data_IF_962011885325
#
_entry.id   IF_962011885325
#
_cell.length_a   1.000
_cell.length_b   1.000
_cell.length_c   1.000
_cell.angle_alpha   90.00
_cell.angle_beta   90.00
_cell.angle_gamma   90.00
#
_symmetry.space_group_name_H-M   'P 1'
#
loop_
_entity.id
_entity.type
_entity.pdbx_description
1 polymer ?
#
# COMPACT_ATOMS: atom_id res chain seq x y z
N UNK A 1 -4.43 -18.84 -14.01
CA UNK A 1 -5.25 -18.79 -12.70
C UNK A 1 -4.84 -18.07 -11.80
N UNK A 2 -5.36 -16.93 -11.54
CA UNK A 2 -4.67 -15.65 -10.46
C UNK A 2 -5.21 -15.73 -9.27
N UNK A 3 -4.39 -15.86 -8.23
CA UNK A 3 -5.00 -16.05 -6.96
C UNK A 3 -5.16 -14.59 -5.94
N UNK A 4 -6.46 -14.80 -5.85
CA UNK A 4 -7.38 -13.55 -5.05
C UNK A 4 -6.82 -14.06 -3.44
N UNK A 5 -6.27 -13.05 -2.52
CA UNK A 5 -5.85 -13.37 -1.37
C UNK A 5 -7.04 -11.97 -0.58
N UNK A 6 -8.27 -12.78 0.25
CA UNK A 6 -9.36 -11.98 0.92
C UNK A 6 -8.96 -10.89 2.09
N UNK A 7 -9.49 -10.02 2.32
CA UNK A 7 -9.78 -9.32 3.40
C UNK A 7 -10.70 -10.19 4.31
N UNK A 8 -10.55 -9.51 5.74
CA UNK A 8 -11.44 -10.24 6.81
C UNK A 8 -12.76 -10.06 6.41
N UNK A 9 -12.89 -9.20 5.97
CA UNK A 9 -15.08 -8.62 5.16
C UNK A 9 -15.60 -8.62 3.82
N UNK A 10 -16.48 -9.76 3.55
CA UNK A 10 -16.76 -10.12 2.17
C UNK A 10 -17.42 -8.62 1.57
N UNK A 11 -17.91 -7.20 2.75
CA UNK A 11 -18.08 -5.99 2.38
C UNK A 11 -17.34 -5.13 1.16
N UNK A 12 -16.18 -5.42 1.34
CA UNK A 12 -15.14 -4.60 0.81
C UNK A 12 -14.30 -5.16 -0.77
N UNK A 13 -14.77 -6.06 -1.65
CA UNK A 13 -14.55 -6.06 -2.76
C UNK A 13 -15.65 -5.28 -3.54
N UNK A 14 -15.11 -4.06 -3.63
CA UNK A 14 -16.41 -3.42 -4.63
C UNK A 14 -16.07 -3.27 -6.12
N UNK A 15 -16.92 -3.07 -6.69
CA UNK A 15 -17.12 -3.01 -7.67
C UNK A 15 -15.55 -3.17 -8.81
N UNK A 16 -14.80 -1.60 -8.20
CA UNK A 16 -13.60 -1.13 -8.31
C UNK A 16 -12.87 -2.29 -8.42
N UNK A 17 -12.87 -3.09 -7.81
CA UNK A 17 -11.71 -4.06 -7.12
C UNK A 17 -11.95 -5.34 -8.70
N UNK A 18 -12.58 -5.98 -9.09
CA UNK A 18 -13.40 -6.71 -10.09
C UNK A 18 -13.08 -6.23 -11.33
N UNK A 19 -12.99 -4.77 -11.69
CA UNK A 19 -13.02 -4.14 -12.51
C UNK A 19 -11.10 -4.24 -12.72
N UNK A 20 -10.56 -3.74 -11.88
CA UNK A 20 -8.69 -4.17 -11.95
C UNK A 20 -8.46 -5.41 -12.19
N UNK A 21 -9.12 -6.35 -11.60
CA UNK A 21 -8.82 -7.91 -11.98
C UNK A 21 -8.88 -8.11 -13.28
N UNK A 22 -9.44 -7.93 -13.81
CA UNK A 22 -9.69 -7.46 -15.39
C UNK A 22 -9.08 -6.78 -16.51
N UNK A 23 -9.28 -5.51 -15.50
CA UNK A 23 -7.88 -4.73 -16.33
C UNK A 23 -5.98 -5.50 -16.45
N UNK A 24 -6.45 -6.51 -14.80
CA UNK A 24 -4.58 -7.26 -15.55
C UNK A 24 -4.90 -7.87 -15.93
N UNK A 25 -6.30 -9.33 -16.17
CA UNK A 25 -6.32 -10.03 -16.86
C UNK A 25 -5.86 -9.77 -18.21
N UNK A 26 -6.91 -8.92 -18.85
CA UNK A 26 -7.11 -8.77 -19.83
C UNK A 26 -6.03 -7.59 -21.06
N UNK A 27 -5.22 -7.11 -20.05
CA UNK A 27 -4.16 -6.27 -20.92
C UNK A 27 -2.88 -6.83 -20.51
N UNK A 28 -2.58 -6.94 -21.77
CA UNK A 28 -0.50 -7.09 -21.85
C UNK A 28 0.27 -5.95 -21.13
N UNK A 29 -0.54 -4.82 -20.38
CA UNK A 29 0.38 -3.83 -20.05
C UNK A 29 0.45 -3.86 -18.97
N UNK A 30 0.09 -5.02 -17.69
CA UNK A 30 0.72 -4.90 -16.04
C UNK A 30 0.52 -6.34 -15.69
N UNK A 31 1.75 -6.39 -15.24
CA UNK A 31 1.97 -7.84 -14.84
C UNK A 31 1.11 -8.23 -13.57
N UNK A 32 0.43 -7.35 -12.52
CA UNK A 32 -0.09 -7.54 -11.26
C UNK A 32 -0.93 -6.17 -10.85
N UNK A 33 -1.65 -6.23 -10.42
CA UNK A 33 -2.37 -5.62 -9.21
C UNK A 33 -2.57 -5.72 -8.05
N UNK A 34 -1.73 -4.10 -6.99
CA UNK A 34 -1.87 -4.16 -5.50
C UNK A 34 -2.99 -3.20 -5.14
N UNK A 35 -3.70 -3.41 -4.27
CA UNK A 35 -4.16 -2.16 -3.36
C UNK A 35 -3.23 -1.27 -2.58
N UNK A 36 -3.32 0.35 -2.69
CA UNK A 36 -2.39 1.12 -2.33
C UNK A 36 -2.90 2.05 -1.44
N UNK A 37 -2.48 2.93 -0.29
CA UNK A 37 -3.38 3.90 0.09
C UNK A 37 -2.19 4.91 0.58
N UNK A 38 -3.07 6.29 0.31
CA UNK A 38 -1.44 7.09 1.02
C UNK A 38 -0.97 6.79 2.02
N UNK A 39 0.20 7.46 2.42
CA UNK A 39 0.97 7.24 3.91
C UNK A 39 0.34 7.94 4.95
N UNK A 40 0.13 7.62 6.03
CA UNK A 40 0.27 8.99 6.97
C UNK A 40 1.68 9.33 7.81
N UNK A 41 2.58 8.09 8.01
CA UNK A 41 3.84 8.50 7.61
C UNK A 41 4.66 8.51 6.51
N UNK A 42 5.02 10.00 6.32
CA UNK A 42 5.97 10.00 5.14
C UNK A 42 7.52 9.11 5.11
N UNK A 43 8.02 8.67 4.50
CA UNK A 43 9.00 7.67 3.78
C UNK A 43 10.04 8.70 4.22
N UNK A 44 10.04 9.90 3.88
CA UNK A 44 11.31 11.05 3.88
C UNK A 44 11.34 11.53 5.33
N UNK A 45 10.39 11.45 6.19
CA UNK A 45 10.44 11.19 7.68
C UNK A 45 11.16 10.12 8.70
N UNK A 46 11.02 8.76 7.96
CA UNK A 46 11.75 8.19 9.13
C UNK A 46 13.35 7.68 8.98
N UNK A 47 13.72 7.68 10.13
CA UNK A 47 15.13 7.30 10.32
C UNK A 47 15.30 5.77 10.54
N UNK A 48 16.84 5.32 10.02
CA UNK A 48 16.92 4.32 10.48
C UNK A 48 18.37 4.44 11.30
N UNK A 49 18.04 3.68 12.39
CA UNK A 49 19.25 3.59 13.60
C UNK A 49 20.65 3.05 12.64
N UNK A 50 21.50 3.33 13.12
CA UNK A 50 23.17 3.59 12.63
C UNK A 50 23.82 3.29 14.30
N UNK A 51 24.13 2.22 14.63
CA UNK A 51 24.79 2.22 16.03
C UNK A 51 24.27 2.72 17.14
N UNK A 52 24.60 4.39 17.59
CA UNK A 52 24.23 5.22 18.38
C UNK A 52 23.92 6.33 18.11
N UNK A 53 23.81 6.66 16.57
CA UNK A 53 22.69 7.60 15.96
C UNK A 53 21.75 7.15 14.83
N UNK A 54 20.77 8.06 14.65
CA UNK A 54 19.85 7.69 13.41
C UNK A 54 20.22 8.69 12.29
N UNK A 55 19.91 7.83 10.93
CA UNK A 55 20.23 8.52 9.87
C UNK A 55 19.28 8.52 8.88
N UNK A 56 18.19 9.73 8.10
CA UNK A 56 17.35 9.48 6.94
C UNK A 56 17.24 7.88 6.38
N UNK A 57 15.84 7.06 6.52
CA UNK A 57 15.88 6.06 5.77
C UNK A 57 16.11 6.07 4.47
N UNK A 58 15.74 7.07 3.53
CA UNK A 58 15.73 6.82 2.30
C UNK A 58 17.33 7.79 2.03
N UNK A 59 18.12 7.88 3.05
CA UNK A 59 19.35 8.92 2.80
C UNK A 59 19.26 10.07 2.00
N UNK A 60 20.18 11.04 2.32
CA UNK A 60 20.30 12.35 2.08
C UNK A 60 20.25 11.81 0.94
N UNK A 61 19.48 12.33 -0.32
CA UNK A 61 19.42 12.44 -1.88
C UNK A 61 20.48 13.21 -1.98
N UNK A 62 21.61 12.79 -2.78
CA UNK A 62 22.72 13.60 -3.23
C UNK A 62 22.20 14.89 -4.22
N UNK A 63 21.25 14.95 -4.55
CA UNK A 63 20.72 16.01 -5.49
C UNK A 63 19.53 16.84 -5.47
N UNK A 64 19.14 16.72 -3.44
CA UNK A 64 18.18 17.54 -3.20
C UNK A 64 18.75 18.29 -2.47
N UNK A 65 19.39 19.86 -2.59
CA UNK A 65 19.55 20.81 -1.55
C UNK A 65 18.61 20.83 -0.32
N UNK A 66 17.59 19.70 -0.53
CA UNK A 66 16.72 20.33 0.50
C UNK A 66 16.55 19.08 1.32
N UNK A 67 16.71 19.36 3.15
CA UNK A 67 16.19 18.47 4.49
C UNK A 67 15.07 17.88 4.31
N UNK A 68 14.43 17.08 3.53
CA UNK A 68 13.11 16.53 3.02
C UNK A 68 12.81 16.16 4.43
N UNK A 69 13.18 15.57 5.64
CA UNK A 69 12.47 14.95 6.96
C UNK A 69 12.11 16.29 7.56
N UNK A 70 12.88 17.70 6.84
CA UNK A 70 12.21 19.28 7.60
C UNK A 70 11.33 20.22 7.23
N UNK A 71 10.73 19.53 5.58
CA UNK A 71 9.50 20.10 4.83
C UNK A 71 8.22 19.43 5.67
N UNK A 72 7.36 20.68 5.68
CA UNK A 72 6.03 19.80 5.23
C UNK A 72 5.52 18.88 4.32
N UNK A 73 4.91 18.19 5.29
CA UNK A 73 3.84 17.12 4.40
C UNK A 73 3.55 17.15 3.30
N UNK A 74 3.06 18.57 2.81
CA UNK A 74 2.01 19.16 1.35
C UNK A 74 3.20 19.44 0.35
N UNK A 75 4.61 19.22 1.21
CA UNK A 75 5.57 19.92 0.01
C UNK A 75 5.83 18.01 -0.94
N UNK A 76 6.05 17.45 0.08
CA UNK A 76 6.43 16.19 -0.20
C UNK A 76 5.61 15.19 -1.17
N UNK A 77 6.67 14.74 -2.16
CA UNK A 77 5.83 13.95 -3.41
C UNK A 77 4.62 13.01 -2.56
N UNK A 78 3.78 12.40 -3.11
CA UNK A 78 2.78 11.43 -2.89
C UNK A 78 3.22 9.96 -2.66
N UNK A 79 3.58 9.61 -1.86
CA UNK A 79 3.82 8.15 -1.74
C UNK A 79 2.61 7.03 -0.89
N UNK A 80 2.74 6.25 -1.42
CA UNK A 80 1.24 5.22 -1.28
C UNK A 80 2.09 3.64 -0.89
N UNK A 81 1.65 3.41 0.43
CA UNK A 81 1.54 1.54 1.20
C UNK A 81 0.59 1.24 0.67
N UNK A 82 1.50 0.01 0.37
CA UNK A 82 0.67 -1.44 0.02
C UNK A 82 -0.13 -1.66 1.14
N UNK A 83 -1.00 -2.19 0.82
CA UNK A 83 -2.40 -2.80 2.11
C UNK A 83 -2.24 -4.31 1.74
N UNK A 84 -2.25 -5.22 2.29
CA UNK A 84 -2.61 -6.40 2.33
C UNK A 84 -4.54 -6.68 1.83
N UNK A 85 -5.56 -5.63 1.45
CA UNK A 85 -6.78 -6.41 1.60
C UNK A 85 -7.33 -6.71 -0.23
N UNK A 86 -6.02 -6.47 -0.97
CA UNK A 86 -5.68 -6.80 -2.65
C UNK A 86 -4.65 -6.94 -3.26
N UNK A 87 -4.72 -8.12 -3.39
CA UNK A 87 -3.10 -8.25 -4.75
C UNK A 87 -3.79 -9.57 -5.88
N UNK A 88 -3.56 -8.80 -6.80
CA UNK A 88 -3.93 -9.48 -8.26
C UNK A 88 -2.57 -9.87 -8.84
N UNK A 89 -2.19 -11.50 -9.07
CA UNK A 89 -0.73 -11.83 -10.05
C UNK A 89 -1.36 -12.58 -11.10
N UNK A 90 -0.69 -11.83 -12.37
CA UNK A 90 -0.35 -12.69 -13.45
C UNK A 90 0.62 -13.96 -13.18
N UNK A 91 0.17 -15.02 -13.55
CA UNK A 91 1.04 -15.87 -13.43
C UNK A 91 1.97 -16.26 -14.51
N UNK A 92 1.70 -16.04 -15.74
CA UNK A 92 3.10 -16.19 -16.42
C UNK A 92 4.02 -14.93 -15.81
N UNK A 93 3.67 -14.15 -15.27
CA UNK A 93 4.67 -13.09 -14.67
C UNK A 93 5.43 -13.48 -13.94
N UNK A 94 4.59 -14.30 -12.71
CA UNK A 94 5.09 -14.80 -11.73
C UNK A 94 6.34 -15.96 -12.07
N UNK A 95 6.17 -16.52 -13.15
CA UNK A 95 6.95 -17.55 -13.74
C UNK A 95 7.98 -17.01 -14.29
N UNK A 96 7.70 -16.13 -15.27
CA UNK A 96 9.12 -15.27 -15.72
C UNK A 96 9.85 -14.51 -15.02
N UNK A 97 9.78 -13.82 -14.20
CA UNK A 97 10.22 -12.77 -13.31
C UNK A 97 10.81 -13.26 -11.65
N UNK A 98 10.06 -14.89 -11.28
CA UNK A 98 10.45 -15.54 -10.29
C UNK A 98 9.81 -14.50 -8.93
N UNK A 99 9.27 -13.16 -9.01
CA UNK A 99 8.71 -12.38 -8.24
C UNK A 99 7.34 -12.16 -8.29
N UNK A 100 6.69 -11.88 -7.01
CA UNK A 100 5.16 -12.00 -6.89
C UNK A 100 5.01 -10.50 -7.34
N UNK A 101 5.49 -9.45 -7.66
CA UNK A 101 4.77 -7.94 -8.27
C UNK A 101 4.66 -8.25 -9.93
N UNK A 102 6.29 -8.75 -10.37
CA UNK A 102 6.72 -8.74 -11.52
C UNK A 102 7.21 -6.96 -11.63
N UNK A 103 7.12 -6.92 -13.26
CA UNK A 103 7.62 -5.37 -13.25
C UNK A 103 6.76 -4.01 -13.46
N UNK A 104 5.52 -4.46 -13.66
CA UNK A 104 4.53 -3.53 -14.22
C UNK A 104 3.00 -3.49 -12.74
N UNK A 105 3.18 -2.83 -12.06
CA UNK A 105 2.19 -2.84 -10.99
C UNK A 105 1.02 -1.87 -11.08
N UNK A 106 -0.38 -2.03 -11.63
CA UNK A 106 -1.59 -1.56 -11.21
C UNK A 106 -1.85 -1.27 -10.24
N UNK A 107 -2.01 0.28 -9.79
CA UNK A 107 -2.30 0.26 -8.37
C UNK A 107 -3.88 0.69 -8.22
N UNK A 108 -4.82 0.18 -7.49
CA UNK A 108 -6.15 0.22 -6.47
C UNK A 108 -5.75 0.90 -5.48
N UNK A 109 -5.98 2.31 -5.58
CA UNK A 109 -6.21 3.43 -4.60
C UNK A 109 -7.26 3.00 -3.72
N UNK A 110 -6.93 2.70 -2.34
CA UNK A 110 -8.18 2.69 -1.21
C UNK A 110 -7.33 3.79 -0.30
N UNK A 111 -8.89 3.99 0.30
CA UNK A 111 -8.74 4.79 1.52
C UNK A 111 -8.39 4.38 2.76
N UNK A 112 -8.34 4.57 4.08
CA UNK A 112 -7.08 4.62 5.46
C UNK A 112 -8.52 3.53 6.10
N UNK A 113 -9.99 3.83 5.64
CA UNK A 113 -10.82 2.86 6.60
C UNK A 113 -11.14 1.96 5.56
N UNK A 114 -11.27 1.63 4.05
CA UNK A 114 -11.13 0.30 3.69
C UNK A 114 -10.39 -0.48 3.56
N UNK A 115 -9.34 0.35 4.03
CA UNK A 115 -7.40 -0.55 3.72
C UNK A 115 -7.06 -0.72 5.27
N UNK A 116 -7.27 -0.77 6.13
CA UNK A 116 -7.07 -0.63 7.59
C UNK A 116 -6.49 -2.59 8.25
N UNK A 117 -5.77 -2.62 8.43
CA UNK A 117 -4.72 -4.04 8.26
C UNK A 117 -5.14 -3.95 10.55
N UNK A 118 -5.06 -5.31 10.56
CA UNK A 118 -5.32 -5.54 12.44
C UNK A 118 -3.79 -6.51 12.41
N UNK A 119 -2.59 -5.73 13.05
CA UNK A 119 -1.84 -6.39 13.68
C UNK A 119 -1.56 -6.40 14.89
N UNK A 120 -2.06 -5.56 15.35
CA UNK A 120 -1.40 -5.19 17.00
C UNK A 120 -3.63 -5.41 17.75
N UNK A 121 -3.24 -5.60 19.11
CA UNK A 121 -4.57 -5.56 19.90
C UNK A 121 -5.58 -3.84 19.97
N UNK A 122 -4.30 -2.72 19.78
CA UNK A 122 -5.41 -2.04 19.27
C UNK A 122 -5.89 -1.70 18.01
N UNK A 123 -5.09 -2.16 16.89
CA UNK A 123 -6.04 -2.70 15.87
C UNK A 123 -7.22 -2.68 15.30
N UNK A 124 -7.19 -4.26 16.21
CA UNK A 124 -8.75 -4.51 16.51
C UNK A 124 -9.66 -3.98 17.31
N UNK A 125 -9.26 -3.32 18.68
CA UNK A 125 -10.12 -2.48 19.07
C UNK A 125 -10.34 -1.39 18.29
N UNK A 126 -10.10 -0.56 17.25
CA UNK A 126 -10.23 0.53 16.42
C UNK A 126 -11.40 -0.15 15.23
N UNK A 127 -10.96 -1.28 14.83
CA UNK A 127 -12.04 -1.88 13.95
C UNK A 127 -13.37 -2.26 14.43
N UNK A 128 -13.35 -2.52 16.03
CA UNK A 128 -14.82 -2.85 16.60
C UNK A 128 -15.33 -1.77 16.97
N UNK A 129 -15.19 -0.24 16.99
CA UNK A 129 -15.44 0.85 16.68
C UNK A 129 -15.65 1.17 15.77
N UNK A 130 -15.39 0.93 14.42
CA UNK A 130 -16.05 1.00 13.40
C UNK A 130 -16.60 0.82 12.99
N UNK A 131 -16.84 -0.83 13.34
CA UNK A 131 -18.15 -1.83 12.55
C UNK A 131 -19.26 -1.65 13.77
N UNK A 132 -19.07 -1.14 14.80
CA UNK A 132 -20.00 -0.69 15.36
C UNK A 132 -20.43 0.55 15.48
N UNK A 133 -20.20 1.49 14.05
CA UNK A 133 -20.41 3.07 14.03
C UNK A 133 -20.22 3.80 14.93
N UNK A 134 -19.30 3.70 15.89
CA UNK A 134 -18.68 4.00 17.19
C UNK A 134 -18.19 5.48 16.92
N UNK A 135 -16.97 5.01 15.62
CA UNK A 135 -16.48 6.70 15.30
C UNK A 135 -16.84 6.64 14.27
N UNK A 136 -17.33 8.09 13.84
CA UNK A 136 -18.01 9.09 12.90
C UNK A 136 -16.46 9.76 11.89
N UNK A 137 -16.47 9.18 11.42
CA UNK A 137 -15.12 10.24 10.25
C UNK A 137 -15.87 10.93 9.10
#
# INVERSE_FOLDING_TARGET
MARLIYPLTESVLEKADLNAAKRVINSKKYDSSRAVRLVTEHPDKMWERKGNSVVPYNGFTKNKKEDLHSMQYKSLDKVYIQTSSLEILRTSSILKYKKLSGKKVLPIYSDFMNSFTIDYEIDFKLAELIVNKKLKV
#
